data_IF_168059132081
#
_entry.id   IF_168059132081
#
_cell.length_a   1.000
_cell.length_b   1.000
_cell.length_c   1.000
_cell.angle_alpha   90.00
_cell.angle_beta   90.00
_cell.angle_gamma   90.00
#
_symmetry.space_group_name_H-M   'P 1'
#
loop_
_entity.id
_entity.type
_entity.pdbx_description
1 polymer ?
#
# COMPACT_ATOMS: atom_id res chain seq x y z
N UNK A 1 12.57 -16.55 -0.36
CA UNK A 1 13.04 -16.60 0.93
C UNK A 1 14.29 -16.27 0.87
N UNK A 2 15.52 -17.22 0.59
CA UNK A 2 17.00 -16.56 1.22
C UNK A 2 17.37 -15.36 0.10
N UNK A 3 16.63 -15.83 -1.52
CA UNK A 3 17.30 -14.69 -1.93
C UNK A 3 16.53 -13.07 -1.45
N UNK A 4 15.11 -13.37 -0.92
CA UNK A 4 15.11 -12.05 -0.50
C UNK A 4 15.46 -11.22 0.38
N UNK A 5 15.76 -12.12 1.20
CA UNK A 5 16.29 -11.90 2.89
C UNK A 5 17.91 -10.86 2.09
N UNK A 6 18.70 -12.14 1.48
CA UNK A 6 19.88 -11.38 1.06
C UNK A 6 20.04 -9.95 0.47
N UNK A 7 19.03 -10.05 -0.24
CA UNK A 7 18.85 -8.74 -1.21
C UNK A 7 18.48 -7.27 -0.43
N UNK A 8 17.35 -7.83 0.79
CA UNK A 8 17.28 -6.92 1.94
C UNK A 8 18.10 -6.29 2.48
N UNK A 9 19.39 -7.42 3.13
CA UNK A 9 20.29 -7.13 3.87
C UNK A 9 21.24 -6.41 3.21
N UNK A 10 21.77 -6.93 1.87
CA UNK A 10 22.55 -5.95 1.14
C UNK A 10 22.36 -4.27 0.98
N UNK A 11 21.35 -4.11 1.21
CA UNK A 11 20.92 -2.58 0.72
C UNK A 11 21.01 -1.90 1.85
N UNK A 12 20.67 -2.66 3.06
CA UNK A 12 21.51 -1.88 4.29
C UNK A 12 22.72 -1.77 4.18
N UNK A 13 23.76 -2.82 3.99
CA UNK A 13 25.26 -2.55 3.70
C UNK A 13 25.28 -1.90 2.93
N UNK A 14 25.02 -1.49 1.96
CA UNK A 14 25.03 -0.71 1.33
C UNK A 14 24.93 1.25 1.70
N UNK A 15 23.96 1.02 1.88
CA UNK A 15 23.63 2.69 2.85
C UNK A 15 24.62 2.70 3.76
N UNK A 16 25.29 1.74 4.79
CA UNK A 16 25.81 1.88 6.04
C UNK A 16 27.19 2.92 5.76
N UNK A 17 27.91 2.72 4.88
CA UNK A 17 29.04 4.10 4.64
C UNK A 17 28.61 5.19 4.47
N UNK A 18 27.17 5.33 4.32
CA UNK A 18 26.90 6.96 4.69
C UNK A 18 26.79 7.09 5.67
N UNK A 19 26.59 6.57 6.64
CA UNK A 19 26.20 7.16 7.97
C UNK A 19 27.48 8.15 8.52
N UNK A 20 28.85 7.88 8.48
CA UNK A 20 29.74 8.76 8.78
C UNK A 20 29.48 10.13 7.95
N UNK A 21 28.78 10.55 7.11
CA UNK A 21 28.29 11.64 6.45
C UNK A 21 27.23 12.56 7.46
N UNK A 22 26.77 11.66 8.00
CA UNK A 22 25.54 11.94 9.07
C UNK A 22 24.59 11.71 8.48
N UNK A 23 24.07 10.77 7.35
CA UNK A 23 22.97 10.07 6.88
C UNK A 23 22.77 8.97 7.64
N UNK A 24 21.31 8.99 8.11
CA UNK A 24 20.84 7.62 8.69
C UNK A 24 20.58 7.36 8.04
N UNK A 25 20.34 5.79 7.48
CA UNK A 25 19.32 5.22 6.85
C UNK A 25 18.17 4.70 7.07
N UNK A 26 17.03 5.46 5.78
CA UNK A 26 15.59 5.44 6.63
C UNK A 26 15.15 3.74 6.91
N UNK A 27 14.56 3.56 7.86
CA UNK A 27 13.61 2.75 8.03
C UNK A 27 13.07 1.55 6.94
N UNK A 28 13.53 0.29 6.72
CA UNK A 28 12.68 -0.51 5.44
C UNK A 28 11.69 -1.07 5.37
N UNK A 29 10.54 -0.33 4.54
CA UNK A 29 9.08 -1.13 5.19
C UNK A 29 9.17 -2.14 3.80
N UNK A 30 9.13 -3.31 4.10
CA UNK A 30 8.58 -4.24 3.02
C UNK A 30 6.99 -4.68 3.21
N UNK A 31 6.48 -4.48 2.40
CA UNK A 31 4.98 -4.75 1.81
C UNK A 31 4.97 -5.98 0.78
N UNK A 32 3.96 -7.06 1.46
CA UNK A 32 3.64 -8.25 0.66
C UNK A 32 2.67 -8.07 -0.08
N UNK A 33 2.59 -8.21 -1.66
CA UNK A 33 2.22 -7.62 -3.16
C UNK A 33 1.42 -9.09 -3.09
N UNK A 34 0.66 -8.67 -4.13
CA UNK A 34 -0.27 -9.53 -4.69
C UNK A 34 -0.83 -11.01 -3.99
N UNK A 35 -1.44 -10.29 -2.99
CA UNK A 35 -1.68 -11.86 -1.87
C UNK A 35 -2.83 -12.58 -2.31
N UNK A 36 -2.94 -13.77 -2.77
CA UNK A 36 -4.19 -14.94 -3.33
C UNK A 36 -4.78 -14.70 -1.95
N UNK A 37 -6.07 -14.20 -1.60
CA UNK A 37 -6.91 -13.83 -0.50
C UNK A 37 -7.47 -15.56 -0.07
N UNK A 38 -7.28 -16.54 -0.93
CA UNK A 38 -8.31 -17.64 -0.41
C UNK A 38 -7.02 -18.59 -0.24
N UNK A 39 -5.94 -18.79 -0.79
CA UNK A 39 -4.91 -19.76 -0.51
C UNK A 39 -4.27 -19.96 0.90
N UNK A 40 -4.06 -21.09 0.90
CA UNK A 40 -3.68 -21.12 2.32
C UNK A 40 -2.35 -20.91 2.29
N UNK A 41 -1.71 -21.75 0.82
CA UNK A 41 -0.10 -21.13 0.56
C UNK A 41 0.37 -19.39 0.87
N UNK A 42 -0.47 -18.97 0.53
CA UNK A 42 -0.07 -17.36 0.14
C UNK A 42 -0.08 -17.44 1.87
N UNK A 43 -0.69 -17.63 2.99
CA UNK A 43 -0.74 -17.11 4.04
C UNK A 43 0.28 -17.97 5.19
N UNK A 44 0.75 -19.04 4.76
CA UNK A 44 2.06 -19.92 5.43
C UNK A 44 3.23 -18.69 4.48
N UNK A 45 3.29 -18.58 3.31
CA UNK A 45 4.92 -17.97 2.82
C UNK A 45 4.64 -16.12 3.54
N UNK A 46 3.02 -15.87 3.55
CA UNK A 46 3.36 -13.71 3.83
C UNK A 46 3.73 -14.56 5.76
N UNK A 47 3.38 -15.36 6.48
CA UNK A 47 4.50 -15.64 7.88
C UNK A 47 5.42 -15.90 7.83
N UNK A 48 6.08 -16.79 7.07
CA UNK A 48 7.21 -17.19 7.00
C UNK A 48 8.37 -16.03 6.45
N UNK A 49 7.53 -14.68 5.69
CA UNK A 49 8.26 -13.65 5.23
C UNK A 49 8.35 -12.60 6.67
N UNK A 50 7.40 -12.33 7.49
CA UNK A 50 7.43 -11.80 8.79
C UNK A 50 8.34 -12.64 9.63
N UNK A 51 8.03 -13.67 10.13
CA UNK A 51 9.36 -14.61 10.70
C UNK A 51 10.51 -14.02 10.44
N UNK A 52 11.22 -14.18 9.07
CA UNK A 52 12.48 -14.08 8.48
C UNK A 52 12.59 -12.72 8.92
N UNK A 53 12.06 -11.92 8.88
CA UNK A 53 12.18 -9.97 9.08
C UNK A 53 12.00 -10.09 11.10
N UNK A 54 11.49 -10.87 11.70
CA UNK A 54 11.22 -10.64 13.10
C UNK A 54 12.81 -10.27 13.69
N UNK A 55 12.51 -9.10 14.80
CA UNK A 55 13.91 -9.05 15.52
C UNK A 55 14.79 -8.37 14.45
N UNK A 56 14.54 -8.02 13.21
CA UNK A 56 15.76 -7.53 12.52
C UNK A 56 15.65 -5.18 12.66
N UNK A 57 16.37 -4.96 13.27
CA UNK A 57 16.75 -3.60 13.49
C UNK A 57 16.62 -2.86 12.47
N UNK A 58 15.41 -2.00 11.93
CA UNK A 58 15.51 -0.73 10.59
C UNK A 58 14.88 -1.47 9.58
N UNK A 59 14.44 -2.75 9.85
CA UNK A 59 13.32 -3.58 9.47
C UNK A 59 12.29 -3.90 9.64
N UNK A 60 10.90 -3.06 9.10
CA UNK A 60 9.62 -3.82 9.44
C UNK A 60 8.76 -4.64 7.61
N UNK A 61 8.28 -5.39 8.04
CA UNK A 61 7.06 -6.09 7.37
C UNK A 61 5.71 -5.24 7.61
N UNK A 62 4.95 -4.98 6.55
CA UNK A 62 4.38 -4.09 6.79
C UNK A 62 3.08 -5.61 7.47
N UNK A 63 1.98 -4.92 8.26
CA UNK A 63 1.14 -5.54 8.54
C UNK A 63 -0.02 -6.07 7.60
N UNK A 64 -0.18 -4.63 6.83
CA UNK A 64 -1.24 -4.63 5.85
C UNK A 64 -0.77 -4.86 4.45
N UNK A 65 -1.25 -6.33 3.55
CA UNK A 65 -0.85 -7.00 2.65
C UNK A 65 -1.87 -6.02 1.42
N UNK A 66 -1.65 -6.13 0.32
CA UNK A 66 -2.08 -6.28 -1.06
C UNK A 66 -2.78 -7.19 -1.72
N UNK A 67 -4.00 -7.22 -1.58
CA UNK A 67 -4.77 -8.41 -1.94
C UNK A 67 -4.72 -8.87 -3.27
N UNK A 68 -4.53 -10.07 -4.19
CA UNK A 68 -4.50 -10.18 -5.77
C UNK A 68 -6.16 -9.61 -6.50
N UNK A 69 -6.41 -8.67 -6.38
CA UNK A 69 -8.04 -8.45 -6.78
C UNK A 69 -8.25 -7.22 -8.41
N UNK A 70 -8.92 -7.75 -8.93
CA UNK A 70 -9.18 -7.06 -10.31
C UNK A 70 -9.15 -5.47 -10.49
N UNK A 71 -9.70 -4.93 -8.98
CA UNK A 71 -9.67 -3.39 -9.32
C UNK A 71 -8.15 -2.95 -9.11
N UNK A 72 -6.99 -3.51 -9.31
CA UNK A 72 -5.91 -2.73 -9.44
C UNK A 72 -5.51 -2.51 -10.46
N UNK A 73 -5.29 -3.79 -11.73
CA UNK A 73 -5.27 -3.31 -12.92
C UNK A 73 -6.40 -2.73 -13.45
N UNK A 74 -7.86 -3.11 -13.42
CA UNK A 74 -8.78 -1.84 -13.97
C UNK A 74 -8.55 -0.40 -13.52
N UNK A 75 -7.71 -0.24 -12.15
CA UNK A 75 -7.40 1.14 -11.81
C UNK A 75 -6.53 1.71 -13.06
N UNK A 76 -5.62 0.78 -13.07
CA UNK A 76 -4.12 1.59 -13.87
C UNK A 76 -4.79 1.72 -15.23
N UNK A 77 -5.43 0.56 -15.85
CA UNK A 77 -5.99 1.09 -17.12
C UNK A 77 -7.07 1.72 -17.62
N UNK A 78 -7.58 2.69 -16.20
CA UNK A 78 -8.01 4.02 -16.52
C UNK A 78 -7.44 4.94 -15.77
N UNK A 79 -5.99 4.81 -15.81
CA UNK A 79 -5.63 5.85 -15.24
C UNK A 79 -6.06 6.97 -13.66
N UNK A 80 -6.45 6.44 -12.89
CA UNK A 80 -7.23 6.36 -11.74
C UNK A 80 -6.78 5.60 -10.39
N UNK A 81 -6.79 6.75 -8.80
CA UNK A 81 -6.23 5.76 -7.95
C UNK A 81 -7.25 4.98 -7.83
N UNK A 82 -6.56 3.39 -7.32
CA UNK A 82 -7.25 2.37 -6.91
C UNK A 82 -8.65 2.34 -6.12
N UNK A 83 -8.51 3.67 -4.87
CA UNK A 83 -9.35 3.83 -3.87
C UNK A 83 -10.41 4.25 -4.55
N UNK A 84 -10.88 5.39 -5.84
CA UNK A 84 -11.66 5.56 -6.50
C UNK A 84 -12.34 4.47 -7.31
N UNK A 85 -11.52 3.73 -8.06
CA UNK A 85 -12.03 2.71 -8.50
C UNK A 85 -12.71 1.60 -8.08
N UNK A 86 -12.73 1.32 -6.60
CA UNK A 86 -13.28 0.36 -5.69
C UNK A 86 -13.14 0.51 -3.96
N UNK A 87 -14.19 1.53 -3.58
CA UNK A 87 -14.55 2.12 -2.07
C UNK A 87 -14.95 1.19 -1.58
N UNK A 88 -16.45 -0.05 -2.10
CA UNK A 88 -16.59 -0.76 -1.44
C UNK A 88 -16.32 -2.39 -1.57
N UNK A 89 -16.19 -3.13 -0.90
CA UNK A 89 -16.27 -4.35 -0.81
C UNK A 89 -17.67 -5.05 -1.28
N UNK A 90 -17.42 -5.97 -3.08
CA UNK A 90 -17.96 -6.92 -3.37
C UNK A 90 -18.72 -7.84 -2.50
N UNK A 91 -20.05 -7.98 -2.69
CA UNK A 91 -20.51 -9.09 -2.12
C UNK A 91 -20.02 -10.29 -2.77
N UNK A 92 -19.82 -10.78 -1.21
CA UNK A 92 -19.69 -12.46 -1.62
C UNK A 92 -17.62 -12.68 -2.03
N UNK A 93 -16.85 -11.74 -1.40
CA UNK A 93 -15.44 -11.76 -1.44
C UNK A 93 -14.96 -11.39 -0.08
N UNK A 94 -13.77 -11.97 0.08
CA UNK A 94 -13.22 -12.46 1.73
C UNK A 94 -12.29 -10.48 1.93
N UNK A 95 -11.55 -10.64 0.63
CA UNK A 95 -10.46 -9.50 0.18
C UNK A 95 -10.89 -8.13 0.34
N UNK A 96 -10.19 -7.73 1.29
CA UNK A 96 -11.15 -5.86 1.48
C UNK A 96 -11.41 -5.11 0.18
N UNK A 97 -12.08 -4.10 0.34
CA UNK A 97 -11.98 -3.42 -1.21
C UNK A 97 -10.34 -2.32 -1.03
N UNK A 98 -10.25 -2.30 -1.99
CA UNK A 98 -9.03 -1.66 -2.35
C UNK A 98 -8.63 0.06 -1.37
N UNK A 99 -9.90 0.56 -1.26
CA UNK A 99 -10.48 1.70 -0.27
C UNK A 99 -9.40 1.74 0.71
N UNK A 100 -10.23 0.11 1.62
CA UNK A 100 -9.75 0.15 2.78
C UNK A 100 -8.16 -0.63 3.24
N UNK A 101 -7.94 -1.42 2.08
CA UNK A 101 -6.65 -1.51 2.27
C UNK A 101 -5.49 -0.47 1.46
N UNK A 102 -5.97 0.40 1.08
CA UNK A 102 -5.34 1.74 1.40
C UNK A 102 -5.20 2.98 2.34
N UNK A 103 -6.12 2.61 2.61
CA UNK A 103 -5.82 3.36 4.08
C UNK A 103 -5.44 3.12 5.16
N UNK A 104 -5.58 1.12 5.40
CA UNK A 104 -5.01 0.38 6.63
C UNK A 104 -3.23 0.77 6.10
N UNK A 105 -2.90 0.85 5.03
CA UNK A 105 -1.35 0.35 3.91
C UNK A 105 -0.81 2.24 4.34
N UNK A 106 -1.92 2.86 4.20
CA UNK A 106 -1.12 4.77 4.28
C UNK A 106 -1.60 4.82 5.90
N UNK A 107 -2.13 4.42 6.61
CA UNK A 107 -2.19 4.69 8.37
C UNK A 107 -0.96 4.23 8.63
N UNK A 108 -0.65 2.76 8.21
CA UNK A 108 0.69 1.82 8.85
C UNK A 108 2.20 2.58 8.44
N UNK A 109 2.20 3.34 7.29
CA UNK A 109 3.52 4.17 6.70
C UNK A 109 3.46 5.00 7.66
N UNK A 110 2.56 5.92 7.69
CA UNK A 110 2.28 7.27 8.33
C UNK A 110 1.14 7.60 9.34
N UNK A 111 1.44 6.76 10.44
CA UNK A 111 0.37 7.09 11.27
C UNK A 111 -0.14 8.21 12.04
N UNK A 112 0.68 9.20 12.12
CA UNK A 112 0.26 10.35 12.58
C UNK A 112 -0.73 11.16 11.70
N UNK A 113 -1.42 10.80 10.78
CA UNK A 113 -2.21 11.23 9.68
C UNK A 113 -2.83 9.90 9.50
N UNK A 114 -3.63 9.30 10.24
CA UNK A 114 -4.40 7.90 10.18
C UNK A 114 -5.68 8.16 10.24
N UNK A 115 -6.28 9.45 11.12
CA UNK A 115 -7.45 9.86 10.89
C UNK A 115 -7.52 10.52 9.63
N UNK A 116 -6.47 11.38 8.95
CA UNK A 116 -6.93 11.95 7.48
C UNK A 116 -6.93 11.20 6.67
N UNK A 117 -6.41 9.56 6.85
CA UNK A 117 -6.87 8.58 6.09
C UNK A 117 -7.92 8.12 6.04
N UNK A 118 -8.46 7.74 7.41
CA UNK A 118 -10.05 7.21 7.69
C UNK A 118 -10.92 7.96 7.27
N UNK A 119 -10.91 9.71 7.17
CA UNK A 119 -11.61 10.13 6.36
C UNK A 119 -11.81 10.67 4.80
N UNK A 120 -10.88 9.95 4.23
CA UNK A 120 -10.74 10.02 2.94
C UNK A 120 -12.36 9.50 2.46
N UNK A 121 -13.21 10.12 1.71
CA UNK A 121 -14.24 9.44 0.84
C UNK A 121 -14.25 8.31 0.36
N UNK A 122 -15.63 7.20 0.49
CA UNK A 122 -15.36 6.14 -0.45
C UNK A 122 -17.16 6.59 -1.49
N UNK A 123 -16.39 7.44 -2.21
CA UNK A 123 -17.02 8.10 -3.29
C UNK A 123 -16.27 7.92 -4.52
N UNK A 124 -16.67 7.77 -5.90
CA UNK A 124 -16.22 8.32 -6.87
C UNK A 124 -16.03 9.65 -6.89
N UNK A 125 -14.85 10.25 -7.76
CA UNK A 125 -14.80 11.81 -8.17
C UNK A 125 -16.07 12.06 -8.77
N UNK A 126 -16.70 13.10 -8.00
CA UNK A 126 -17.75 13.99 -8.82
C UNK A 126 -17.27 14.43 -10.39
N UNK A 127 -18.21 14.01 -11.18
CA UNK A 127 -17.34 14.55 -12.13
C UNK A 127 -17.18 16.05 -12.05
N UNK A 128 -16.21 16.52 -12.51
CA UNK A 128 -16.35 18.28 -12.42
C UNK A 128 -17.17 18.52 -13.11
N UNK A 129 -17.57 19.40 -12.92
CA UNK A 129 -18.97 20.31 -13.69
C UNK A 129 -18.21 21.32 -14.35
N UNK A 130 -18.34 21.11 -15.63
CA UNK A 130 -17.33 21.72 -16.42
C UNK A 130 -18.02 22.98 -17.59
N UNK A 131 -19.54 22.90 -16.13
CA UNK A 131 -20.32 23.76 -17.07
C UNK A 131 -20.07 25.27 -15.79
N UNK A 132 -19.15 26.01 -16.55
CA UNK A 132 -18.95 27.13 -16.07
C UNK A 132 -19.87 28.17 -17.01
N UNK A 133 -21.02 28.97 -16.11
CA UNK A 133 -21.53 30.19 -17.01
C UNK A 133 -20.41 30.43 -17.49
N UNK A 134 -20.40 30.73 -19.29
CA UNK A 134 -19.88 32.31 -19.82
C UNK A 134 -20.67 33.33 -19.17
N UNK A 135 -20.48 33.68 -17.69
CA UNK A 135 -20.88 35.44 -17.91
C UNK A 135 -20.54 35.73 -19.22
N UNK A 136 -21.88 36.55 -19.42
CA UNK A 136 -22.26 37.69 -20.32
C UNK A 136 -21.28 38.32 -19.73
N UNK A 137 -20.72 39.18 -20.53
CA UNK A 137 -20.41 40.72 -20.53
C UNK A 137 -21.31 41.16 -21.29
N UNK A 138 -22.30 42.41 -21.03
CA UNK A 138 -22.71 43.60 -21.30
C UNK A 138 -21.69 44.43 -21.12
#
# INVERSE_FOLDING_TARGET
>A
ARELRRGTLQLIEDIAPYRHLGIEPPPLHLLINRVHPVSANARLIQQALRDLFQGHTGIRVLATDVPAIEAYPRAATRGLPVHRVEYRQPVGRVAPAALATMRDLAGELLPQWQDRFAAVPGRPPQPLDTRRPHSQRT
#
